data_IF_094361589201
#
_entry.id   IF_094361589201
#
_cell.length_a   1.000
_cell.length_b   1.000
_cell.length_c   1.000
_cell.angle_alpha   90.00
_cell.angle_beta   90.00
_cell.angle_gamma   90.00
#
_symmetry.space_group_name_H-M   'P 1'
#
loop_
_entity.id
_entity.type
_entity.pdbx_description
1 polymer ?
#
# COMPACT_ATOMS: atom_id res chain seq x y z
N UNK A 1 -11.54 1.30 -4.06
CA UNK A 1 -11.40 2.61 -4.55
C UNK A 1 -12.18 2.61 -5.65
N UNK A 2 -12.91 1.70 -6.31
CA UNK A 2 -13.70 1.70 -8.05
C UNK A 2 -14.89 2.40 -7.60
N UNK A 3 -15.60 1.76 -6.39
CA UNK A 3 -16.94 2.67 -6.11
C UNK A 3 -17.05 4.33 -6.18
N UNK A 4 -15.48 4.48 -5.90
CA UNK A 4 -15.88 6.12 -6.01
C UNK A 4 -15.38 6.38 -7.06
N UNK A 5 -14.65 5.78 -8.04
CA UNK A 5 -14.64 6.36 -9.19
C UNK A 5 -16.26 5.97 -10.01
N UNK A 6 -16.55 4.81 -9.96
CA UNK A 6 -18.26 4.32 -10.74
C UNK A 6 -19.02 5.39 -9.83
N UNK A 7 -18.95 5.87 -8.84
CA UNK A 7 -20.23 7.00 -8.54
C UNK A 7 -19.46 8.47 -9.09
N UNK A 8 -17.93 8.62 -9.05
CA UNK A 8 -18.22 10.47 -9.74
C UNK A 8 -18.23 10.59 -11.16
N UNK A 9 -18.38 9.34 -12.08
CA UNK A 9 -18.40 9.40 -13.52
C UNK A 9 -20.36 9.04 -13.38
N UNK A 10 -20.71 8.92 -12.76
CA UNK A 10 -22.06 8.48 -13.16
C UNK A 10 -23.02 9.95 -12.32
N UNK A 11 -22.57 10.00 -11.51
CA UNK A 11 -23.54 10.86 -10.31
C UNK A 11 -22.72 12.90 -10.82
N UNK A 12 -21.56 12.68 -11.50
CA UNK A 12 -21.08 13.72 -11.48
C UNK A 12 -20.30 13.67 -12.72
N UNK A 13 -20.61 12.94 -13.60
CA UNK A 13 -19.91 13.23 -14.99
C UNK A 13 -18.51 13.52 -14.91
N UNK A 14 -17.87 13.40 -13.82
CA UNK A 14 -16.18 13.12 -13.69
C UNK A 14 -15.56 12.16 -14.01
N UNK A 15 -14.97 11.82 -15.46
CA UNK A 15 -13.91 10.99 -15.40
C UNK A 15 -12.50 11.26 -15.10
N UNK A 16 -12.44 11.03 -14.29
CA UNK A 16 -10.90 10.71 -12.70
C UNK A 16 -10.01 9.50 -13.28
N UNK A 17 -8.63 10.19 -13.48
CA UNK A 17 -8.16 8.70 -13.72
C UNK A 17 -7.19 9.14 -12.29
N UNK A 18 -6.96 8.01 -12.13
CA UNK A 18 -6.28 7.51 -10.88
C UNK A 18 -4.47 6.92 -10.91
N UNK A 19 -3.98 6.87 -10.08
CA UNK A 19 -2.36 6.23 -10.02
C UNK A 19 -2.58 5.18 -8.97
N UNK A 20 -1.13 4.50 -9.32
CA UNK A 20 -1.14 2.76 -8.96
C UNK A 20 -1.47 3.70 -7.23
N UNK A 21 -2.64 1.76 -6.57
CA UNK A 21 -2.38 1.74 -5.02
C UNK A 21 -1.07 1.97 -4.23
N UNK A 22 -1.18 2.66 -3.36
CA UNK A 22 0.05 1.99 -2.35
C UNK A 22 -0.28 1.73 -1.06
N UNK A 23 0.65 1.26 -0.26
CA UNK A 23 0.55 0.82 0.92
C UNK A 23 2.08 1.30 1.76
N UNK A 24 1.29 1.46 3.45
CA UNK A 24 1.98 2.13 3.80
C UNK A 24 3.13 0.88 4.39
N UNK A 25 4.56 1.41 4.63
CA UNK A 25 5.37 0.73 5.50
C UNK A 25 6.09 1.21 6.57
N UNK A 26 6.82 -0.10 7.89
CA UNK A 26 7.49 0.64 8.26
C UNK A 26 8.88 0.01 8.02
N UNK A 27 9.76 1.33 8.32
CA UNK A 27 11.01 1.42 7.63
C UNK A 27 11.94 1.30 9.33
N UNK A 28 13.28 0.75 9.84
CA UNK A 28 13.79 0.73 10.43
C UNK A 28 15.22 1.46 10.54
N UNK A 29 15.90 2.20 11.04
CA UNK A 29 17.28 2.87 11.02
C UNK A 29 17.92 1.92 11.83
N UNK A 30 19.21 1.95 11.42
CA UNK A 30 20.31 1.42 12.14
C UNK A 30 20.55 1.69 13.64
N UNK A 31 20.10 3.03 13.53
CA UNK A 31 20.73 3.89 14.68
C UNK A 31 19.58 3.37 15.90
N UNK A 32 18.24 3.43 15.12
CA UNK A 32 17.05 2.96 16.04
C UNK A 32 16.39 1.52 15.23
N UNK A 33 16.68 0.44 15.78
CA UNK A 33 15.97 -0.91 14.99
C UNK A 33 14.87 -0.84 15.49
N UNK A 34 14.54 -0.33 16.32
CA UNK A 34 13.08 -0.68 17.46
C UNK A 34 11.74 0.28 17.31
N UNK A 35 12.24 1.43 17.01
CA UNK A 35 11.49 2.45 16.64
C UNK A 35 11.13 2.66 15.40
N UNK A 36 9.54 1.99 14.87
CA UNK A 36 9.14 2.01 13.51
C UNK A 36 9.27 4.02 12.69
N UNK A 37 9.23 3.86 11.88
CA UNK A 37 8.73 4.97 10.71
C UNK A 37 8.04 4.86 10.11
N UNK A 38 6.59 5.09 10.11
CA UNK A 38 5.78 4.88 8.86
C UNK A 38 6.16 5.92 7.48
N UNK A 39 6.14 4.92 6.77
CA UNK A 39 6.40 4.85 4.91
C UNK A 39 4.61 5.23 4.33
N UNK A 40 4.63 6.41 4.27
CA UNK A 40 3.74 6.32 3.40
C UNK A 40 3.52 6.07 1.66
N UNK A 41 5.33 7.08 1.20
CA UNK A 41 4.83 7.23 -0.32
C UNK A 41 6.87 6.71 -0.55
N UNK A 42 6.98 6.36 -1.68
CA UNK A 42 8.27 6.21 -1.28
C UNK A 42 9.21 7.02 -1.43
N UNK A 43 8.84 8.17 -1.92
CA UNK A 43 10.05 9.40 -1.93
C UNK A 43 10.24 9.96 -0.09
N UNK A 44 9.36 8.96 0.56
CA UNK A 44 9.86 9.12 1.97
C UNK A 44 10.94 8.31 2.73
N UNK A 45 11.30 7.17 1.92
CA UNK A 45 12.22 6.11 2.07
C UNK A 45 13.03 6.37 2.74
N UNK A 46 13.40 6.07 3.81
CA UNK A 46 14.68 6.01 4.69
C UNK A 46 16.21 6.37 3.58
N UNK A 47 16.96 6.62 3.55
CA UNK A 47 18.76 6.38 2.82
C UNK A 47 19.02 4.92 2.84
N UNK A 48 19.33 4.52 2.05
CA UNK A 48 19.29 2.22 1.83
C UNK A 48 20.80 2.31 2.95
N UNK A 49 21.26 3.46 3.34
CA UNK A 49 22.74 3.62 3.47
C UNK A 49 22.74 3.29 5.50
N UNK A 50 21.57 4.07 5.87
CA UNK A 50 21.23 4.09 7.11
C UNK A 50 20.00 2.90 7.27
N UNK A 51 19.29 2.44 6.60
CA UNK A 51 18.66 1.06 6.32
C UNK A 51 18.93 -0.01 7.30
N UNK A 52 18.06 -0.36 8.11
CA UNK A 52 18.10 -1.51 8.66
C UNK A 52 17.30 -2.92 7.99
N UNK A 53 15.90 -2.48 8.49
CA UNK A 53 15.24 -3.06 7.86
C UNK A 53 13.68 -2.62 7.34
N UNK A 54 13.04 -3.13 6.52
CA UNK A 54 11.44 -2.62 5.79
C UNK A 54 10.27 -3.66 6.25
N UNK A 55 9.70 -3.43 6.56
CA UNK A 55 8.34 -4.20 6.77
C UNK A 55 7.15 -3.85 5.91
N UNK A 56 6.70 -4.75 5.24
CA UNK A 56 5.98 -5.22 4.39
C UNK A 56 4.55 -5.38 4.78
N UNK A 57 3.15 -4.70 5.27
CA UNK A 57 1.85 -5.41 5.00
C UNK A 57 1.33 -6.42 4.62
N UNK A 58 1.22 -7.34 5.07
CA UNK A 58 0.89 -8.82 4.88
C UNK A 58 -0.69 -9.37 5.25
N UNK A 59 -0.79 -10.16 4.32
CA UNK A 59 -2.50 -10.16 4.05
C UNK A 59 -2.84 -12.05 3.93
N UNK A 60 -3.36 -12.71 4.48
CA UNK A 60 -3.62 -13.68 4.43
C UNK A 60 -4.77 -14.21 3.51
N UNK A 61 -4.81 -14.69 2.50
CA UNK A 61 -6.07 -14.46 1.87
C UNK A 61 -6.61 -16.01 1.52
N UNK A 62 -7.90 -15.95 1.66
CA UNK A 62 -7.87 -17.86 1.21
C UNK A 62 -9.43 -17.61 0.12
N UNK A 63 -8.96 -18.28 -0.93
CA UNK A 63 -9.76 -18.17 -1.61
C UNK A 63 -10.76 -19.93 -2.10
N UNK A 64 -12.00 -19.59 -2.42
CA UNK A 64 -12.88 -21.21 -2.54
C UNK A 64 -13.34 -21.23 -3.70
N UNK A 65 -12.68 -22.51 -4.42
CA UNK A 65 -13.15 -22.77 -6.03
C UNK A 65 -13.89 -23.68 -5.51
N UNK A 66 -14.69 -23.71 -6.88
CA UNK A 66 -16.13 -25.00 -6.75
C UNK A 66 -14.99 -25.38 -7.58
N UNK A 67 -15.38 -27.31 -7.40
CA UNK A 67 -14.72 -28.31 -7.64
C UNK A 67 -14.91 -28.36 -9.16
N UNK A 68 -14.49 -28.30 -10.11
CA UNK A 68 -14.84 -28.53 -11.60
C UNK A 68 -14.98 -30.23 -11.64
N UNK A 69 -16.32 -30.74 -12.16
CA UNK A 69 -16.38 -32.56 -12.09
C UNK A 69 -15.75 -32.82 -13.47
#
# INVERSE_FOLDING_TARGET
MEIVQERLDREFNMNVITTVPNVSYHGYSKKDPETPILINNPSEMIDPTLLDRVEEPYIKASSLQNPIL
#
